data_IF_324475258317
#
_entry.id   IF_324475258317
#
_cell.length_a   1.000
_cell.length_b   1.000
_cell.length_c   1.000
_cell.angle_alpha   90.00
_cell.angle_beta   90.00
_cell.angle_gamma   90.00
#
_symmetry.space_group_name_H-M   'P 1'
#
loop_
_entity.id
_entity.type
_entity.pdbx_description
1 polymer ?
#
# COMPACT_ATOMS: atom_id res chain seq x y z
N UNK A 1 7.38 56.84 -41.50
CA UNK A 1 7.28 55.58 -40.78
C UNK A 1 8.60 55.22 -40.00
N UNK A 2 9.19 55.49 -39.10
CA UNK A 2 10.47 54.80 -38.49
C UNK A 2 9.68 53.42 -38.25
N UNK A 3 10.17 52.36 -38.22
CA UNK A 3 9.90 50.95 -38.08
C UNK A 3 10.86 50.85 -36.92
N UNK A 4 10.32 50.83 -35.10
CA UNK A 4 11.10 50.34 -34.73
C UNK A 4 10.89 48.51 -34.64
N UNK A 5 12.76 48.11 -34.99
CA UNK A 5 12.68 47.25 -34.64
C UNK A 5 12.77 46.39 -33.42
N UNK A 6 12.17 45.38 -33.01
CA UNK A 6 11.76 44.68 -31.47
C UNK A 6 12.50 43.64 -31.95
N UNK A 7 14.24 43.95 -31.20
CA UNK A 7 14.82 42.72 -31.31
C UNK A 7 14.12 41.68 -29.65
N UNK A 8 13.75 40.76 -29.79
CA UNK A 8 13.15 39.92 -29.43
C UNK A 8 14.33 39.07 -29.12
N UNK A 9 15.34 39.13 -27.99
CA UNK A 9 16.51 38.35 -27.59
C UNK A 9 16.27 39.01 -25.83
N UNK A 10 16.09 37.88 -25.48
CA UNK A 10 16.30 37.57 -23.81
C UNK A 10 18.02 38.36 -23.58
N UNK A 11 17.48 39.33 -22.46
CA UNK A 11 19.12 39.68 -21.99
C UNK A 11 19.71 38.31 -20.86
N UNK A 12 21.21 39.00 -20.70
CA UNK A 12 21.56 37.60 -20.34
C UNK A 12 21.29 37.38 -18.64
N UNK A 13 20.79 38.81 -18.14
CA UNK A 13 19.94 38.40 -16.68
C UNK A 13 18.54 38.22 -17.01
N UNK A 14 17.32 38.18 -17.58
CA UNK A 14 16.80 37.61 -17.82
C UNK A 14 16.79 36.05 -17.82
N UNK A 15 18.12 35.73 -18.34
CA UNK A 15 17.69 34.27 -18.78
C UNK A 15 18.40 33.83 -17.80
N UNK A 16 19.19 34.57 -16.71
CA UNK A 16 19.36 33.79 -15.21
C UNK A 16 18.47 33.54 -14.47
N UNK A 17 17.38 34.95 -14.54
CA UNK A 17 16.54 34.87 -13.79
C UNK A 17 16.00 33.68 -14.14
N UNK A 18 15.68 33.58 -15.50
CA UNK A 18 14.55 32.59 -15.71
C UNK A 18 14.87 30.84 -15.08
N UNK A 19 16.15 30.95 -15.39
CA UNK A 19 17.04 29.32 -15.00
C UNK A 19 16.84 29.52 -13.47
N UNK A 20 17.12 30.52 -13.21
CA UNK A 20 16.79 30.13 -11.17
C UNK A 20 14.91 29.78 -11.04
N UNK A 21 14.09 30.09 -11.82
CA UNK A 21 12.60 30.50 -11.53
C UNK A 21 12.19 28.93 -11.81
N UNK A 22 13.03 28.66 -13.14
CA UNK A 22 12.97 27.23 -13.69
C UNK A 22 13.54 26.48 -12.85
N UNK A 23 14.39 26.35 -12.19
CA UNK A 23 15.09 25.57 -11.09
C UNK A 23 14.54 24.74 -10.02
N UNK A 24 13.73 26.33 -9.14
CA UNK A 24 12.92 26.15 -8.23
C UNK A 24 11.83 25.55 -8.73
N UNK A 25 10.91 25.66 -9.61
CA UNK A 25 9.66 24.98 -10.00
C UNK A 25 10.05 23.12 -10.33
N UNK A 26 11.50 23.07 -11.22
CA UNK A 26 11.93 21.75 -11.34
C UNK A 26 12.25 20.72 -9.96
N UNK A 27 12.56 21.57 -8.73
CA UNK A 27 12.76 21.19 -7.23
C UNK A 27 11.45 20.52 -7.01
N UNK A 28 10.60 21.21 -7.06
CA UNK A 28 9.29 21.25 -6.83
C UNK A 28 8.56 20.14 -7.07
N UNK A 29 8.88 19.91 -8.99
CA UNK A 29 7.40 19.34 -9.33
C UNK A 29 8.57 17.69 -9.27
N UNK A 30 10.01 17.49 -8.86
CA UNK A 30 10.67 16.20 -8.87
C UNK A 30 10.22 15.83 -7.52
N UNK A 31 10.02 16.38 -6.33
CA UNK A 31 9.14 16.26 -5.34
C UNK A 31 8.17 15.46 -5.10
N UNK A 32 7.12 16.21 -5.63
CA UNK A 32 5.37 15.82 -6.30
C UNK A 32 5.48 14.44 -7.07
N UNK A 33 6.48 14.18 -7.71
CA UNK A 33 6.80 12.99 -8.97
C UNK A 33 7.14 11.74 -8.19
N UNK A 34 8.58 12.14 -7.41
CA UNK A 34 8.71 11.09 -6.49
C UNK A 34 7.58 10.59 -4.93
N UNK A 35 7.17 11.51 -4.75
CA UNK A 35 5.97 11.36 -3.53
C UNK A 35 4.73 10.30 -4.16
N UNK A 36 4.35 11.04 -5.50
CA UNK A 36 3.38 10.03 -6.33
C UNK A 36 3.41 8.68 -6.67
N UNK A 37 5.00 8.84 -6.81
CA UNK A 37 5.30 7.42 -7.15
C UNK A 37 5.55 6.36 -5.91
N UNK A 38 5.91 6.95 -4.91
CA UNK A 38 6.12 6.52 -3.36
C UNK A 38 5.03 5.85 -3.22
N UNK A 39 3.43 6.92 -2.98
CA UNK A 39 2.27 6.46 -2.83
C UNK A 39 1.61 5.38 -3.61
N UNK A 40 2.02 5.44 -4.51
CA UNK A 40 0.82 4.27 -5.54
C UNK A 40 1.54 3.08 -5.80
N UNK A 41 3.20 3.23 -5.17
CA UNK A 41 3.66 1.63 -5.20
C UNK A 41 3.01 1.17 -3.60
N UNK A 42 2.89 2.14 -2.49
CA UNK A 42 2.58 1.84 -1.20
C UNK A 42 1.13 1.79 -1.69
N UNK A 43 0.13 2.00 -2.04
CA UNK A 43 -1.20 2.02 -2.36
C UNK A 43 -1.60 0.26 -3.20
N UNK A 44 -0.56 0.23 -4.01
CA UNK A 44 -0.63 -1.13 -4.58
C UNK A 44 -0.28 -2.36 -3.63
N UNK A 45 0.63 -2.04 -3.05
CA UNK A 45 0.86 -3.50 -2.09
C UNK A 45 0.01 -3.87 -1.21
N UNK A 46 -0.47 -2.40 -0.82
CA UNK A 46 -1.65 -2.07 0.55
C UNK A 46 -3.21 -3.27 -0.28
N UNK A 47 -3.65 -2.42 -1.51
CA UNK A 47 -4.79 -3.00 -2.63
C UNK A 47 -4.01 -5.06 -2.64
N UNK A 48 -3.10 -4.82 -2.83
CA UNK A 48 -2.76 -6.38 -2.85
C UNK A 48 -2.99 -7.39 -1.51
N UNK A 49 -2.22 -6.71 -0.57
CA UNK A 49 -2.11 -6.89 0.90
C UNK A 49 -4.10 -7.55 1.44
N UNK A 50 -4.85 -6.65 1.05
CA UNK A 50 -6.34 -6.24 1.65
C UNK A 50 -6.97 -7.46 1.25
N UNK A 51 -6.94 -7.68 -0.59
CA UNK A 51 -7.31 -8.86 -1.41
C UNK A 51 -7.09 -9.93 -0.87
N UNK A 52 -5.60 -10.45 -1.03
CA UNK A 52 -5.22 -11.63 0.10
C UNK A 52 -5.71 -12.09 1.07
N UNK A 53 -5.83 -11.12 2.19
CA UNK A 53 -6.29 -10.96 3.82
C UNK A 53 -8.19 -11.39 3.28
N UNK A 54 -8.67 -10.89 2.40
CA UNK A 54 -10.21 -10.91 2.41
C UNK A 54 -10.43 -12.41 2.09
N UNK A 55 -9.59 -13.08 0.79
CA UNK A 55 -9.65 -14.46 0.08
C UNK A 55 -9.18 -14.82 1.08
N UNK A 56 -8.40 -15.33 1.84
CA UNK A 56 -7.83 -16.02 3.02
C UNK A 56 -9.28 -15.90 3.82
N UNK A 57 -9.75 -14.95 4.38
CA UNK A 57 -11.10 -15.13 5.50
C UNK A 57 -11.99 -15.57 5.11
N UNK A 58 -12.84 -15.38 3.48
CA UNK A 58 -13.99 -16.00 2.86
C UNK A 58 -13.48 -17.68 2.94
N UNK A 59 -12.08 -18.51 2.62
CA UNK A 59 -11.14 -19.38 2.37
C UNK A 59 -11.45 -20.63 3.80
N UNK A 60 -11.36 -19.38 4.76
CA UNK A 60 -11.45 -20.26 6.87
C UNK A 60 -12.44 -20.41 6.54
N UNK A 61 -13.25 -19.02 6.04
CA UNK A 61 -15.07 -19.11 6.76
C UNK A 61 -15.65 -20.30 5.73
N UNK A 62 -15.63 -20.47 4.78
CA UNK A 62 -15.99 -21.84 3.65
C UNK A 62 -15.35 -23.21 4.22
N UNK A 63 -14.26 -23.16 4.77
CA UNK A 63 -14.24 -24.39 5.73
C UNK A 63 -15.04 -25.42 6.44
N UNK A 64 -14.51 -26.63 6.23
CA UNK A 64 -15.95 -27.20 7.19
C UNK A 64 -15.26 -27.38 8.73
N UNK A 65 -14.17 -27.71 8.82
CA UNK A 65 -13.05 -28.07 9.61
C UNK A 65 -12.15 -26.99 10.07
N UNK A 66 -11.88 -26.90 11.48
CA UNK A 66 -10.48 -25.86 11.54
C UNK A 66 -9.93 -26.45 12.39
N UNK A 67 -8.34 -26.12 11.84
CA UNK A 67 -7.33 -27.10 12.76
C UNK A 67 -6.24 -25.49 13.36
N UNK A 68 -6.41 -25.98 14.48
CA UNK A 68 -5.96 -24.71 15.48
C UNK A 68 -4.56 -24.22 15.42
N UNK A 69 -3.77 -23.35 15.45
CA UNK A 69 -2.28 -22.92 15.84
C UNK A 69 -1.87 -22.06 14.74
N UNK A 70 -0.43 -22.00 14.49
CA UNK A 70 -0.22 -20.87 13.71
C UNK A 70 0.37 -21.10 12.71
N UNK A 71 0.41 -20.89 11.42
CA UNK A 71 0.56 -21.03 9.92
C UNK A 71 1.33 -20.00 9.59
N UNK A 72 2.76 -19.85 8.92
CA UNK A 72 3.04 -18.78 7.74
C UNK A 72 3.69 -19.74 6.95
N UNK A 73 3.34 -18.71 5.61
CA UNK A 73 3.84 -19.03 4.43
C UNK A 73 3.99 -17.61 3.35
N UNK A 74 4.51 -18.51 2.68
CA UNK A 74 5.35 -17.17 1.75
C UNK A 74 4.48 -17.49 0.27
N UNK A 75 3.69 -16.02 0.22
CA UNK A 75 3.23 -15.61 -1.05
C UNK A 75 3.77 -15.02 -2.23
N UNK A 76 4.15 -15.23 -3.00
CA UNK A 76 5.25 -14.37 -3.81
C UNK A 76 5.61 -13.59 -3.34
N UNK A 77 5.80 -12.19 -2.96
CA UNK A 77 6.76 -11.33 -2.33
C UNK A 77 6.10 -11.13 -0.51
N UNK A 78 5.15 -11.82 -0.27
CA UNK A 78 4.29 -11.65 0.41
C UNK A 78 4.67 -12.34 1.66
N UNK A 79 4.67 -12.34 2.98
CA UNK A 79 4.34 -13.21 4.08
C UNK A 79 3.16 -13.01 4.24
N UNK A 80 2.24 -14.29 4.47
CA UNK A 80 0.62 -14.72 5.13
C UNK A 80 1.20 -15.37 6.28
N UNK A 81 0.30 -14.78 7.73
CA UNK A 81 0.16 -15.43 8.95
C UNK A 81 -0.98 -15.38 9.13
N UNK A 82 -1.31 -16.81 9.49
CA UNK A 82 -2.68 -17.11 10.08
C UNK A 82 -2.83 -17.76 11.82
N UNK A 83 -3.29 -17.22 12.42
CA UNK A 83 -3.55 -17.68 13.81
C UNK A 83 -4.95 -18.43 14.11
N UNK A 84 -5.01 -19.07 14.46
CA UNK A 84 -6.15 -19.68 15.09
C UNK A 84 -6.48 -20.40 16.36
N UNK A 85 -7.49 -19.50 17.00
CA UNK A 85 -7.49 -20.13 18.54
C UNK A 85 -8.92 -20.33 18.85
N UNK A 86 -8.87 -21.21 19.64
CA UNK A 86 -10.70 -21.71 20.13
C UNK A 86 -10.36 -20.77 21.20
N UNK A 87 -11.95 -20.20 21.18
CA UNK A 87 -12.35 -19.53 22.26
C UNK A 87 -13.29 -20.51 23.39
N UNK A 88 -12.94 -20.80 24.48
CA UNK A 88 -13.32 -21.44 25.26
C UNK A 88 -14.83 -20.91 25.95
N UNK A 89 -14.93 -19.57 26.04
CA UNK A 89 -16.14 -19.43 26.31
C UNK A 89 -17.41 -19.04 26.38
N UNK A 90 -17.57 -19.81 25.31
CA UNK A 90 -18.60 -20.46 24.19
C UNK A 90 -18.83 -21.87 24.65
N UNK A 91 -19.96 -22.23 24.54
CA UNK A 91 -20.65 -23.76 24.64
C UNK A 91 -20.93 -24.38 23.38
N UNK A 92 -20.60 -23.92 22.48
CA UNK A 92 -20.30 -23.88 21.06
C UNK A 92 -18.89 -24.06 19.83
N UNK A 93 -18.78 -24.42 19.97
CA UNK A 93 -17.05 -24.72 18.88
C UNK A 93 -16.72 -23.25 18.44
N UNK A 94 -16.17 -22.17 18.57
CA UNK A 94 -16.33 -21.07 18.29
C UNK A 94 -14.50 -20.95 17.92
N UNK A 95 -13.92 -20.45 17.05
CA UNK A 95 -12.96 -20.04 16.68
C UNK A 95 -12.49 -18.85 16.38
N UNK A 96 -11.65 -18.46 16.72
CA UNK A 96 -11.50 -16.80 16.65
C UNK A 96 -9.95 -16.87 15.20
N UNK A 97 -9.94 -16.27 14.14
CA UNK A 97 -8.97 -16.25 13.69
C UNK A 97 -8.23 -14.96 13.29
N UNK A 98 -7.17 -14.94 12.61
CA UNK A 98 -6.19 -13.64 12.67
C UNK A 98 -5.00 -14.01 11.37
N UNK A 99 -5.62 -12.99 10.14
CA UNK A 99 -4.81 -13.18 9.54
C UNK A 99 -3.72 -11.98 9.07
N UNK A 100 -2.86 -12.19 8.31
CA UNK A 100 -2.26 -10.94 8.56
C UNK A 100 -0.69 -11.40 7.85
N UNK A 101 -0.88 -9.89 6.80
CA UNK A 101 -0.20 -9.75 5.90
C UNK A 101 1.25 -8.97 5.51
N UNK A 102 2.05 -9.39 5.62
CA UNK A 102 3.55 -8.69 5.59
C UNK A 102 4.40 -8.64 4.59
N UNK A 103 5.21 -7.32 3.95
CA UNK A 103 6.23 -7.10 3.55
C UNK A 103 7.24 -6.45 4.26
N UNK A 104 8.40 -7.00 3.53
CA UNK A 104 9.72 -6.20 4.16
C UNK A 104 9.41 -6.55 5.92
N UNK A 105 9.10 -7.28 6.24
CA UNK A 105 9.13 -7.27 7.81
C UNK A 105 7.97 -6.08 8.34
N UNK A 106 7.40 -5.61 7.75
CA UNK A 106 6.50 -4.72 7.89
C UNK A 106 4.68 -5.70 7.52
N UNK A 107 3.76 -5.41 8.51
CA UNK A 107 2.43 -5.63 8.59
C UNK A 107 1.31 -4.56 7.68
N UNK A 108 1.20 -5.22 6.53
CA UNK A 108 -0.01 -4.11 5.52
C UNK A 108 -1.23 -3.95 5.80
N UNK A 109 -1.54 -5.23 6.29
CA UNK A 109 -3.06 -5.26 6.56
C UNK A 109 -3.15 -6.69 7.71
N UNK A 110 -4.39 -6.29 8.40
CA UNK A 110 -4.89 -7.72 9.41
C UNK A 110 -6.03 -7.77 9.45
N UNK A 111 -6.71 -8.97 9.38
CA UNK A 111 -8.02 -9.16 9.84
C UNK A 111 -8.68 -10.24 10.74
N UNK A 112 -9.53 -9.60 11.37
CA UNK A 112 -9.79 -10.92 12.12
C UNK A 112 -11.11 -11.16 12.15
N UNK A 113 -11.29 -12.72 12.70
CA UNK A 113 -12.65 -13.27 12.43
C UNK A 113 -13.23 -14.25 13.49
N UNK A 114 -14.08 -14.39 13.79
CA UNK A 114 -15.07 -15.80 14.20
C UNK A 114 -15.79 -16.23 13.68
N UNK A 115 -15.33 -17.89 13.54
CA UNK A 115 -15.75 -18.84 13.15
C UNK A 115 -16.82 -19.70 14.20
N UNK A 116 -18.28 -19.91 13.63
CA UNK A 116 -19.13 -20.94 14.14
C UNK A 116 -18.99 -22.03 13.88
N UNK A 117 -18.74 -23.46 14.21
CA UNK A 117 -19.44 -24.66 13.53
C UNK A 117 -20.33 -25.03 14.65
N UNK A 118 -21.35 -25.08 13.71
CA UNK A 118 -22.62 -25.91 14.03
C UNK A 118 -22.89 -27.18 13.53
#
# INVERSE_FOLDING_TARGET
>A
MKKIKINSGFTMIETIFSLVIFLILYIVISFLITTIAKNSYDARYNYIATTLVQKRYEEIKATKEIIEGCKSYKYEDFIIEEEITKVEEYKSPVYKFVISVYKDDKILETLEGLKVIK
#
